data_IF_655401339675
#
_entry.id   IF_655401339675
#
_cell.length_a   1.000
_cell.length_b   1.000
_cell.length_c   1.000
_cell.angle_alpha   90.00
_cell.angle_beta   90.00
_cell.angle_gamma   90.00
#
_symmetry.space_group_name_H-M   'P 1'
#
loop_
_entity.id
_entity.type
_entity.pdbx_description
1 polymer ?
#
# COMPACT_ATOMS: atom_id res chain seq x y z
N UNK A 1 10.54 -29.30 11.41
CA UNK A 1 11.65 -28.53 9.79
C UNK A 1 12.28 -29.55 9.52
N UNK A 2 12.77 -28.98 8.28
CA UNK A 2 13.64 -29.91 7.30
C UNK A 2 14.72 -29.97 7.78
N UNK A 3 15.49 -31.21 8.31
CA UNK A 3 16.55 -31.28 9.06
C UNK A 3 17.70 -31.84 8.30
N UNK A 4 17.07 -31.94 6.76
CA UNK A 4 18.25 -31.59 5.73
C UNK A 4 19.11 -30.36 6.08
N UNK A 5 18.06 -29.49 5.42
CA UNK A 5 18.09 -27.66 5.30
C UNK A 5 18.64 -26.63 6.66
N UNK A 6 18.24 -27.52 8.05
CA UNK A 6 18.17 -26.85 9.34
C UNK A 6 18.89 -27.85 10.18
N UNK A 7 19.69 -28.05 9.90
CA UNK A 7 20.26 -29.22 11.03
C UNK A 7 20.13 -28.79 12.56
N UNK A 8 20.60 -27.37 12.60
CA UNK A 8 20.54 -27.16 14.47
C UNK A 8 18.88 -26.76 14.44
N UNK A 9 18.17 -26.76 13.40
CA UNK A 9 16.81 -26.19 13.64
C UNK A 9 16.61 -24.51 13.69
N UNK A 10 15.22 -23.96 13.95
CA UNK A 10 14.85 -22.46 13.38
C UNK A 10 15.28 -21.90 14.32
N UNK A 11 15.34 -22.16 16.07
CA UNK A 11 15.95 -21.36 17.06
C UNK A 11 17.48 -21.26 16.67
N UNK A 12 18.35 -22.47 16.31
CA UNK A 12 19.68 -21.98 15.96
C UNK A 12 20.11 -20.92 14.81
N UNK A 13 18.98 -21.05 13.88
CA UNK A 13 19.57 -19.62 12.60
C UNK A 13 18.60 -18.28 13.38
N UNK A 14 17.90 -18.22 14.09
CA UNK A 14 17.14 -17.22 14.81
C UNK A 14 17.86 -16.59 15.48
N UNK A 15 19.03 -17.35 16.85
CA UNK A 15 20.00 -16.99 17.19
C UNK A 15 21.19 -16.39 16.43
N UNK A 16 21.44 -16.56 15.91
CA UNK A 16 22.35 -16.83 14.63
C UNK A 16 21.94 -14.93 14.50
N UNK A 17 21.13 -14.99 13.61
CA UNK A 17 20.82 -13.86 13.32
C UNK A 17 20.88 -12.86 13.60
N UNK A 18 20.20 -12.85 15.48
CA UNK A 18 19.90 -11.68 16.46
C UNK A 18 22.04 -11.26 16.89
N UNK A 19 22.20 -12.56 17.09
CA UNK A 19 23.57 -12.25 17.16
C UNK A 19 24.39 -10.92 16.08
N UNK A 20 23.73 -11.19 14.93
CA UNK A 20 23.97 -9.83 13.92
C UNK A 20 23.65 -8.71 14.14
N UNK A 21 22.47 -8.49 14.83
CA UNK A 21 22.11 -7.17 15.42
C UNK A 21 20.04 -7.22 14.53
N UNK A 22 20.34 -8.11 13.94
CA UNK A 22 19.02 -8.35 12.51
C UNK A 22 17.91 -9.28 13.09
N UNK A 23 16.91 -9.10 12.16
CA UNK A 23 15.37 -9.94 12.87
C UNK A 23 15.33 -11.11 11.77
N UNK A 24 14.37 -12.03 12.46
CA UNK A 24 14.30 -13.17 11.99
C UNK A 24 12.60 -13.30 10.95
N UNK A 25 12.27 -13.67 10.28
CA UNK A 25 11.29 -13.97 9.52
C UNK A 25 11.08 -15.31 9.34
N UNK A 26 9.96 -15.79 9.25
CA UNK A 26 9.68 -17.30 8.65
C UNK A 26 8.09 -16.72 8.00
N UNK A 27 8.00 -18.42 7.26
CA UNK A 27 6.39 -18.08 6.62
C UNK A 27 5.55 -19.45 6.61
N UNK A 28 4.65 -19.39 6.36
CA UNK A 28 3.26 -20.37 6.68
C UNK A 28 2.32 -19.65 5.85
N UNK A 29 1.01 -20.68 5.77
CA UNK A 29 -0.18 -20.51 4.89
C UNK A 29 -0.80 -20.72 5.89
N UNK A 30 -2.29 -19.33 6.01
CA UNK A 30 -3.71 -20.10 6.45
C UNK A 30 -4.09 -20.98 5.86
N UNK A 31 -3.83 -21.64 5.04
CA UNK A 31 -4.27 -23.24 4.69
C UNK A 31 -3.71 -24.19 4.79
N UNK A 32 -4.24 -25.32 4.55
CA UNK A 32 -3.97 -26.51 4.98
C UNK A 32 -2.51 -27.32 4.42
N UNK A 33 -1.83 -26.55 3.49
CA UNK A 33 -0.60 -26.43 2.74
C UNK A 33 -0.25 -24.60 2.42
N UNK A 34 1.15 -24.66 2.40
CA UNK A 34 1.94 -23.52 1.85
C UNK A 34 1.73 -23.67 0.22
N UNK A 35 1.75 -22.37 -0.24
CA UNK A 35 2.19 -22.45 -1.61
C UNK A 35 2.93 -24.02 -2.35
N UNK A 36 3.76 -23.80 -1.88
CA UNK A 36 4.95 -25.12 -2.39
C UNK A 36 4.87 -26.55 -1.59
N UNK A 37 3.61 -26.38 -1.53
CA UNK A 37 2.84 -28.14 -0.89
C UNK A 37 3.92 -28.16 0.52
N UNK A 38 4.13 -27.25 1.42
CA UNK A 38 4.51 -27.84 2.72
C UNK A 38 3.38 -28.03 3.75
N UNK A 39 3.29 -28.37 4.57
CA UNK A 39 2.50 -28.07 5.73
C UNK A 39 1.90 -27.10 6.25
N UNK A 40 0.86 -26.24 5.85
CA UNK A 40 0.01 -24.80 6.28
C UNK A 40 0.33 -24.89 8.02
N UNK A 41 -0.92 -23.61 8.39
CA UNK A 41 -1.15 -23.39 9.75
C UNK A 41 -2.51 -23.48 9.97
N UNK A 42 -3.25 -23.86 8.89
CA UNK A 42 -4.74 -23.79 9.10
C UNK A 42 -5.09 -25.07 10.13
N UNK A 43 -5.98 -24.77 11.12
CA UNK A 43 -6.35 -25.43 12.22
C UNK A 43 -5.07 -25.57 13.45
N UNK A 44 -3.71 -25.10 13.26
CA UNK A 44 -2.93 -24.78 13.77
C UNK A 44 -2.25 -23.90 14.53
N UNK A 45 -2.65 -22.50 14.53
CA UNK A 45 -2.42 -21.22 14.47
C UNK A 45 -1.84 -20.81 15.74
N UNK A 46 -2.79 -21.56 16.80
CA UNK A 46 -2.12 -21.29 18.38
C UNK A 46 -0.87 -22.30 18.96
N UNK A 47 -0.52 -23.28 18.09
CA UNK A 47 0.62 -24.50 18.21
C UNK A 47 1.85 -23.67 17.37
N UNK A 48 1.61 -23.14 16.00
CA UNK A 48 2.64 -22.72 15.29
C UNK A 48 3.18 -21.35 15.88
N UNK A 49 2.54 -20.50 16.41
CA UNK A 49 2.74 -19.35 16.99
C UNK A 49 3.07 -19.06 17.90
N UNK A 50 3.24 -20.52 19.13
CA UNK A 50 4.16 -20.79 20.52
C UNK A 50 5.32 -21.29 19.96
N UNK A 51 5.52 -21.81 18.91
CA UNK A 51 6.71 -22.20 17.91
C UNK A 51 7.30 -21.54 17.19
N UNK A 52 6.78 -20.27 16.74
CA UNK A 52 7.74 -19.37 16.41
C UNK A 52 8.23 -18.31 17.15
N UNK A 53 6.97 -18.22 18.28
CA UNK A 53 8.03 -17.85 19.72
C UNK A 53 8.85 -18.43 20.35
N UNK A 54 8.77 -19.77 20.18
CA UNK A 54 9.81 -20.39 20.94
C UNK A 54 10.90 -20.30 20.28
N UNK A 55 11.37 -20.52 18.94
CA UNK A 55 12.22 -20.00 17.92
C UNK A 55 12.62 -19.00 17.82
N UNK A 56 12.02 -17.86 18.63
CA UNK A 56 12.75 -16.36 18.16
C UNK A 56 11.88 -15.72 17.19
N UNK A 57 11.52 -16.09 16.43
CA UNK A 57 11.58 -15.67 15.07
C UNK A 57 10.51 -13.96 15.34
N UNK A 58 10.79 -12.83 14.82
CA UNK A 58 9.67 -11.33 14.76
C UNK A 58 8.91 -10.75 13.48
N UNK A 59 9.04 -11.65 12.81
CA UNK A 59 8.32 -11.54 11.84
C UNK A 59 7.73 -12.97 10.89
N UNK A 60 6.31 -13.41 10.44
CA UNK A 60 5.58 -14.13 10.03
C UNK A 60 5.00 -13.42 8.87
N UNK A 61 5.00 -13.62 7.91
CA UNK A 61 4.56 -13.81 6.33
C UNK A 61 3.54 -15.16 6.03
N UNK A 62 2.34 -14.80 6.38
CA UNK A 62 0.73 -15.77 6.35
C UNK A 62 0.66 -15.98 4.78
N UNK A 63 0.68 -16.86 3.91
CA UNK A 63 0.24 -17.28 2.60
C UNK A 63 -1.47 -17.32 2.83
N UNK A 64 -2.35 -17.50 1.34
CA UNK A 64 -3.37 -18.03 1.13
C UNK A 64 -3.51 -19.26 0.53
N UNK A 65 -2.37 -19.68 -0.21
CA UNK A 65 -2.72 -21.15 -0.50
C UNK A 65 -3.28 -22.05 0.38
N UNK A 66 -3.68 -23.07 -0.25
CA UNK A 66 -4.27 -23.92 0.50
C UNK A 66 -5.80 -23.97 1.48
N UNK A 67 -6.41 -22.59 1.27
CA UNK A 67 -8.01 -22.20 2.09
C UNK A 67 -8.70 -23.17 0.72
N UNK A 68 -9.78 -22.83 1.87
CA UNK A 68 -10.89 -23.81 1.04
C UNK A 68 -12.14 -22.64 0.89
N UNK A 69 -13.13 -22.67 1.59
CA UNK A 69 -14.54 -22.02 1.98
C UNK A 69 -14.33 -21.10 3.06
N UNK A 70 -13.36 -20.80 3.38
CA UNK A 70 -12.85 -19.90 4.75
C UNK A 70 -12.38 -18.63 4.42
N UNK A 71 -13.17 -17.72 5.56
CA UNK A 71 -13.12 -16.10 5.25
C UNK A 71 -11.52 -16.08 5.40
N UNK A 72 -11.38 -14.74 4.61
CA UNK A 72 -9.60 -14.19 4.92
C UNK A 72 -9.61 -13.52 6.10
N UNK A 73 -11.00 -12.55 6.31
CA UNK A 73 -10.46 -11.56 7.89
C UNK A 73 -10.36 -12.36 8.79
N UNK A 74 -11.26 -13.53 8.96
CA UNK A 74 -11.48 -14.51 10.18
C UNK A 74 -10.08 -15.53 10.25
N UNK A 75 -9.79 -15.83 9.35
CA UNK A 75 -8.38 -16.52 9.63
C UNK A 75 -7.89 -16.04 9.65
N UNK A 76 -7.02 -14.49 9.11
CA UNK A 76 -6.25 -13.74 9.25
C UNK A 76 -6.15 -13.29 11.14
N UNK A 77 -7.25 -13.25 11.18
CA UNK A 77 -7.56 -12.61 12.82
C UNK A 77 -7.43 -13.82 13.81
N UNK A 78 -7.49 -15.13 13.34
CA UNK A 78 -7.12 -16.06 14.13
C UNK A 78 -5.82 -16.34 14.70
N UNK A 79 -4.81 -16.53 13.37
CA UNK A 79 -3.50 -16.49 13.45
C UNK A 79 -2.98 -15.06 13.93
N UNK A 80 -3.28 -13.82 14.06
CA UNK A 80 -3.30 -12.67 14.74
C UNK A 80 -3.67 -12.92 16.18
N UNK A 81 -4.21 -13.24 16.95
CA UNK A 81 -4.92 -13.19 17.90
C UNK A 81 -3.83 -14.57 18.63
N UNK A 82 -3.45 -15.69 18.01
CA UNK A 82 -2.84 -16.84 18.24
C UNK A 82 -1.14 -16.61 18.42
N UNK A 83 -0.88 -15.16 17.58
CA UNK A 83 0.81 -14.67 17.51
C UNK A 83 0.29 -13.75 18.91
N UNK A 84 -0.40 -12.49 19.19
CA UNK A 84 -0.70 -11.97 20.36
C UNK A 84 -0.56 -13.04 21.89
N UNK A 85 -1.06 -14.28 21.36
CA UNK A 85 -0.99 -15.02 22.97
C UNK A 85 0.12 -15.85 23.10
N UNK A 86 0.76 -16.14 22.07
CA UNK A 86 2.19 -16.46 22.39
C UNK A 86 3.49 -15.57 22.93
N UNK A 87 2.47 -14.53 23.10
CA UNK A 87 3.51 -13.48 24.14
C UNK A 87 4.95 -13.20 23.59
N UNK A 88 5.17 -13.17 21.98
CA UNK A 88 6.58 -12.84 21.52
C UNK A 88 6.03 -11.63 20.54
N UNK A 89 6.70 -10.47 20.80
CA UNK A 89 6.03 -9.70 19.21
C UNK A 89 6.82 -10.12 17.81
N UNK A 90 5.73 -10.05 17.30
CA UNK A 90 6.09 -10.56 16.06
C UNK A 90 4.87 -9.86 14.63
N UNK A 91 5.71 -8.95 13.75
CA UNK A 91 5.40 -8.84 12.55
C UNK A 91 4.59 -9.62 12.10
N UNK A 92 3.33 -8.84 11.34
CA UNK A 92 2.41 -9.77 11.22
C UNK A 92 2.05 -9.33 9.13
N UNK A 93 2.50 -10.15 8.42
CA UNK A 93 2.53 -10.15 7.23
C UNK A 93 1.32 -10.88 6.30
N UNK A 94 0.22 -10.22 6.34
CA UNK A 94 -0.96 -10.94 5.44
C UNK A 94 -0.81 -10.83 3.66
N UNK A 95 -0.87 -11.90 3.32
CA UNK A 95 -0.13 -12.25 1.69
C UNK A 95 -1.50 -13.12 1.21
N UNK A 96 -2.67 -12.61 1.06
CA UNK A 96 -3.99 -12.69 0.30
C UNK A 96 -4.54 -12.09 -0.88
N UNK A 97 -2.82 -12.10 -1.60
CA UNK A 97 -2.82 -10.93 -2.69
C UNK A 97 -3.97 -9.73 -3.25
N UNK A 98 -4.12 -9.32 -2.25
CA UNK A 98 -5.54 -8.34 -2.47
C UNK A 98 -6.83 -8.86 -2.54
N UNK A 99 -7.28 -10.09 -2.69
CA UNK A 99 -7.93 -10.80 -3.44
C UNK A 99 -9.41 -10.62 -2.49
N UNK A 100 -9.45 -9.70 -1.39
CA UNK A 100 -10.24 -9.91 -0.52
C UNK A 100 -10.31 -8.56 0.55
N UNK A 101 -9.62 -7.46 -0.55
CA UNK A 101 -9.76 -6.02 0.16
C UNK A 101 -8.63 -5.97 1.32
N UNK A 102 -8.27 -6.27 1.44
CA UNK A 102 -7.17 -6.63 2.91
C UNK A 102 -6.98 -4.90 3.60
N UNK A 103 -6.64 -3.88 2.65
CA UNK A 103 -6.65 -2.39 2.72
C UNK A 103 -7.91 -2.51 3.88
N UNK A 104 -9.33 -3.13 3.94
CA UNK A 104 -9.95 -2.58 4.35
C UNK A 104 -10.52 -3.02 5.67
N UNK A 105 -9.64 -4.17 5.74
CA UNK A 105 -9.67 -4.66 7.20
C UNK A 105 -8.64 -5.14 8.13
N UNK A 106 -7.38 -5.15 7.66
CA UNK A 106 -6.22 -6.06 8.04
C UNK A 106 -5.35 -5.35 8.84
N UNK A 107 -5.67 -3.59 8.71
CA UNK A 107 -5.00 -2.88 9.62
C UNK A 107 -5.30 -2.73 11.37
N UNK A 108 -6.55 -3.72 11.74
CA UNK A 108 -6.39 -3.76 12.72
C UNK A 108 -6.08 -5.82 12.72
N UNK A 109 -5.63 -6.36 11.96
CA UNK A 109 -5.54 -7.88 12.22
C UNK A 109 -3.87 -7.62 12.41
N UNK A 110 -3.58 -7.18 11.55
CA UNK A 110 -1.79 -7.14 10.70
C UNK A 110 -0.90 -6.21 10.83
N UNK A 111 -0.17 -6.06 10.48
CA UNK A 111 1.04 -4.85 10.13
C UNK A 111 1.34 -4.37 8.91
N UNK A 112 1.34 -5.20 7.78
CA UNK A 112 1.35 -5.01 6.19
C UNK A 112 0.27 -5.85 5.50
N UNK A 113 -0.14 -5.96 4.28
CA UNK A 113 -1.06 -6.75 3.79
C UNK A 113 -0.35 -6.61 1.92
N UNK A 114 -0.04 -7.81 1.57
CA UNK A 114 -0.47 -7.93 0.16
C UNK A 114 -1.34 -7.25 -0.89
N UNK A 115 -1.39 -6.51 -1.72
CA UNK A 115 -2.36 -5.60 -2.06
C UNK A 115 -2.62 -6.31 -3.58
N UNK A 116 -1.88 -6.96 -4.25
CA UNK A 116 -1.66 -7.57 -5.49
C UNK A 116 -1.19 -8.89 -5.66
N UNK A 117 -1.38 -9.99 -6.54
CA UNK A 117 -0.79 -11.05 -7.05
C UNK A 117 1.01 -10.87 -6.59
N UNK A 118 1.93 -12.12 -6.78
CA UNK A 118 3.13 -11.81 -7.22
C UNK A 118 3.60 -10.90 -7.75
N UNK A 119 4.46 -10.06 -7.91
CA UNK A 119 5.65 -9.46 -8.81
C UNK A 119 6.47 -10.44 -9.59
N UNK A 120 6.85 -10.24 -11.12
CA UNK A 120 7.86 -10.75 -11.42
C UNK A 120 8.83 -9.38 -12.03
N UNK A 121 10.10 -10.17 -12.14
CA UNK A 121 10.96 -9.44 -12.83
C UNK A 121 10.87 -8.64 -14.52
N UNK A 122 9.98 -8.19 -13.84
CA UNK A 122 9.55 -7.70 -15.46
C UNK A 122 9.24 -6.36 -15.37
N UNK A 123 9.20 -5.01 -16.07
CA UNK A 123 8.65 -3.93 -16.18
C UNK A 123 6.94 -3.82 -16.13
N UNK A 124 6.15 -4.88 -17.22
CA UNK A 124 5.11 -4.49 -16.72
C UNK A 124 3.94 -5.13 -15.66
N UNK A 125 5.09 -6.35 -14.52
CA UNK A 125 4.48 -6.73 -13.80
C UNK A 125 4.74 -5.52 -13.10
N UNK A 126 5.67 -4.72 -12.49
CA UNK A 126 6.01 -4.12 -11.64
C UNK A 126 5.14 -2.66 -11.76
N UNK A 127 4.56 -2.26 -13.13
CA UNK A 127 4.46 -0.82 -13.39
C UNK A 127 2.41 -1.52 -13.04
N UNK A 128 2.56 -2.76 -13.43
CA UNK A 128 0.65 -2.69 -13.18
C UNK A 128 0.50 -2.65 -11.57
N UNK A 129 1.24 -3.39 -11.11
CA UNK A 129 1.12 -3.26 -9.19
C UNK A 129 1.36 -2.52 -8.64
N UNK A 130 2.40 -1.29 -9.58
CA UNK A 130 2.25 0.25 -8.85
C UNK A 130 1.27 0.54 -9.17
N UNK A 131 0.47 0.66 -10.36
CA UNK A 131 -0.76 1.42 -10.85
C UNK A 131 -1.99 1.20 -9.54
N UNK A 132 -2.31 0.01 -9.36
CA UNK A 132 -3.18 -0.68 -8.44
C UNK A 132 -2.45 -0.06 -6.74
N UNK A 133 -2.09 0.39 -6.38
CA UNK A 133 -1.94 1.26 -5.57
C UNK A 133 -2.47 3.11 -5.83
N UNK A 134 -2.83 3.74 -6.49
CA UNK A 134 -3.37 4.47 -6.88
C UNK A 134 -4.07 5.09 -5.91
N UNK A 135 -5.62 4.19 -5.40
CA UNK A 135 -6.37 4.92 -4.13
C UNK A 135 -6.57 4.05 -3.45
N UNK A 136 -5.23 3.43 -2.33
CA UNK A 136 -4.87 2.54 -1.42
C UNK A 136 -4.19 3.48 -0.01
N UNK A 137 -3.49 4.82 -0.24
CA UNK A 137 -3.27 5.66 0.31
C UNK A 137 -3.60 6.24 1.56
N UNK A 138 -4.82 6.27 1.38
CA UNK A 138 -5.91 6.22 2.65
C UNK A 138 -5.77 4.70 3.72
N UNK A 139 -5.14 3.82 3.07
CA UNK A 139 -5.35 2.59 4.33
C UNK A 139 -3.84 2.48 4.76
N UNK A 140 -3.21 2.72 4.49
CA UNK A 140 -1.43 2.93 4.32
C UNK A 140 -0.90 4.04 5.90
N UNK A 141 -0.39 3.86 7.11
CA UNK A 141 0.21 4.58 7.61
C UNK A 141 0.72 4.04 9.29
N UNK A 142 1.50 4.76 9.73
CA UNK A 142 2.30 4.20 11.01
C UNK A 142 1.47 2.68 11.40
N UNK A 143 2.50 2.17 11.73
CA UNK A 143 1.68 0.54 12.17
C UNK A 143 0.71 -0.59 10.85
N UNK A 144 0.83 0.30 10.10
CA UNK A 144 0.10 -0.47 8.70
C UNK A 144 0.19 -0.45 7.52
N UNK A 145 0.62 -0.98 6.65
CA UNK A 145 1.39 -0.88 5.20
C UNK A 145 0.70 -1.63 4.19
N UNK A 146 0.28 -1.07 2.93
CA UNK A 146 0.25 -1.71 1.79
C UNK A 146 1.76 -2.81 1.38
N UNK A 147 1.51 -3.61 0.95
CA UNK A 147 2.55 -4.53 0.29
C UNK A 147 2.12 -4.61 -0.79
N UNK A 148 3.15 -3.93 -1.85
CA UNK A 148 2.99 -4.15 -3.22
C UNK A 148 3.72 -5.44 -3.91
N UNK A 149 4.69 -6.45 -2.51
CA UNK A 149 5.33 -7.31 -2.85
C UNK A 149 6.82 -7.10 -2.85
N UNK A 150 7.82 -7.97 -2.68
CA UNK A 150 9.16 -7.82 -2.47
C UNK A 150 9.89 -6.90 -3.98
N UNK A 151 10.76 -6.63 -3.67
CA UNK A 151 11.57 -5.80 -4.78
C UNK A 151 12.34 -6.43 -5.47
N UNK A 152 12.47 -6.37 -6.74
CA UNK A 152 12.91 -7.01 -7.82
C UNK A 152 14.48 -6.60 -8.37
N UNK A 153 14.86 -5.86 -7.58
CA UNK A 153 15.95 -4.96 -7.85
C UNK A 153 17.35 -5.90 -8.18
N UNK A 154 17.87 -6.00 -8.94
CA UNK A 154 19.05 -6.66 -9.22
C UNK A 154 19.23 -8.44 -9.78
N UNK A 155 18.06 -8.72 -10.16
CA UNK A 155 17.18 -10.07 -10.43
C UNK A 155 17.48 -10.10 -11.69
N UNK A 156 17.99 -9.50 -12.85
CA UNK A 156 18.28 -9.57 -13.85
C UNK A 156 17.56 -9.32 -15.14
N UNK A 157 16.08 -9.20 -14.96
CA UNK A 157 14.91 -9.34 -15.78
C UNK A 157 14.44 -7.63 -16.07
N UNK A 158 14.95 -6.57 -15.65
CA UNK A 158 15.21 -5.09 -16.03
C UNK A 158 16.57 -4.99 -15.99
N UNK A 159 16.15 -3.13 -16.89
CA UNK A 159 17.19 -2.61 -16.95
C UNK A 159 17.67 -1.81 -15.78
N UNK A 160 18.69 -1.40 -15.71
CA UNK A 160 19.27 -0.30 -14.00
C UNK A 160 17.73 0.97 -14.01
N UNK A 161 17.96 1.59 -14.70
CA UNK A 161 16.90 2.82 -15.08
C UNK A 161 15.20 2.22 -15.04
N UNK A 162 15.31 1.29 -14.71
CA UNK A 162 13.47 0.59 -14.55
C UNK A 162 13.58 -0.10 -12.71
N UNK A 163 14.83 -1.11 -12.50
CA UNK A 163 15.10 -0.57 -11.22
C UNK A 163 15.12 0.42 -10.29
N UNK A 164 15.67 1.57 -10.55
CA UNK A 164 16.06 2.54 -10.39
C UNK A 164 14.47 3.44 -9.68
N UNK A 165 13.52 3.23 -11.18
CA UNK A 165 12.10 3.74 -11.07
C UNK A 165 11.40 2.65 -10.35
N UNK A 166 11.32 1.25 -9.96
CA UNK A 166 11.19 0.34 -9.20
C UNK A 166 11.06 0.53 -7.62
N UNK A 167 12.42 0.95 -7.08
CA UNK A 167 13.13 1.09 -6.08
C UNK A 167 12.29 2.69 -5.56
N UNK A 168 12.24 3.20 -6.14
CA UNK A 168 11.78 4.81 -5.84
C UNK A 168 10.05 4.66 -6.29
N UNK A 169 9.71 4.03 -6.55
CA UNK A 169 7.84 4.13 -6.42
C UNK A 169 7.72 3.35 -5.32
N UNK A 170 8.43 2.48 -4.87
CA UNK A 170 7.92 1.75 -3.38
C UNK A 170 8.36 2.46 -2.63
N UNK A 171 9.47 3.25 -2.55
CA UNK A 171 9.69 4.10 -1.32
C UNK A 171 8.57 5.46 -1.22
N UNK A 172 7.91 5.95 -2.51
CA UNK A 172 7.15 6.43 -2.59
C UNK A 172 5.52 6.29 -1.95
N UNK A 173 5.19 5.18 -2.45
CA UNK A 173 4.79 4.61 -1.77
C UNK A 173 4.53 4.10 0.04
N UNK A 174 5.27 4.32 0.33
CA UNK A 174 5.91 3.86 2.28
C UNK A 174 5.94 2.02 2.18
N UNK A 175 5.99 1.19 0.88
CA UNK A 175 6.15 -0.24 1.43
C UNK A 175 7.09 -0.49 1.67
N UNK A 176 6.96 -1.65 2.34
CA UNK A 176 7.90 -2.79 2.78
C UNK A 176 8.78 -2.54 1.66
N UNK A 177 10.16 -2.44 2.12
CA UNK A 177 11.36 -2.46 1.23
C UNK A 177 12.02 -3.47 1.28
N UNK A 178 11.56 -4.66 0.98
CA UNK A 178 12.14 -6.19 0.62
C UNK A 178 13.29 -6.09 0.01
N UNK A 179 14.37 -6.29 0.17
CA UNK A 179 15.32 -7.01 -1.22
C UNK A 179 14.93 -8.62 -2.02
N UNK A 180 14.54 -8.61 -2.97
CA UNK A 180 14.36 -10.00 -3.51
C UNK A 180 15.37 -10.42 -4.70
N UNK A 181 16.47 -10.13 -4.38
CA UNK A 181 18.44 -10.54 -5.00
C UNK A 181 18.89 -11.43 -4.24
N UNK A 182 19.94 -12.27 -4.89
CA UNK A 182 21.18 -12.43 -4.00
C UNK A 182 22.01 -10.86 -3.42
N UNK A 183 21.79 -10.96 -1.93
CA UNK A 183 22.40 -10.09 -1.40
C UNK A 183 24.11 -10.34 -1.35
N UNK A 184 24.47 -11.29 -1.61
CA UNK A 184 25.86 -12.01 -1.49
C UNK A 184 26.46 -11.24 -2.36
N UNK A 185 26.07 -11.27 -3.82
CA UNK A 185 26.15 -10.85 -5.09
C UNK A 185 25.88 -10.03 -5.66
N UNK A 186 25.77 -8.44 -5.21
CA UNK A 186 25.08 -7.48 -5.92
C UNK A 186 26.26 -6.74 -6.84
N UNK A 187 25.90 -6.34 -8.05
CA UNK A 187 26.98 -5.21 -8.53
C UNK A 187 26.79 -4.37 -7.80
N UNK A 188 27.50 -3.07 -8.45
CA UNK A 188 27.90 -1.84 -8.18
C UNK A 188 26.67 -0.73 -8.11
N UNK A 189 26.12 -1.01 -9.46
CA UNK A 189 24.61 -0.51 -9.61
C UNK A 189 23.45 -1.05 -8.65
N UNK A 190 23.14 -2.15 -8.69
CA UNK A 190 22.07 -2.65 -7.34
C UNK A 190 22.38 -2.08 -6.38
N UNK A 191 23.47 -2.14 -5.81
CA UNK A 191 24.19 -1.35 -4.76
C UNK A 191 23.47 0.19 -4.61
N UNK A 192 23.67 0.58 -5.36
CA UNK A 192 23.92 1.86 -5.57
C UNK A 192 22.03 2.68 -5.49
N UNK A 193 21.07 1.45 -6.17
CA UNK A 193 19.68 1.75 -5.99
C UNK A 193 19.17 1.27 -4.33
N UNK A 194 19.77 0.07 -3.83
CA UNK A 194 19.16 -0.54 -2.84
C UNK A 194 19.79 0.42 -1.43
N UNK A 195 21.05 1.24 -1.61
CA UNK A 195 21.46 1.74 -0.42
C UNK A 195 21.03 3.40 -1.04
N UNK A 196 20.76 3.39 -1.33
CA UNK A 196 19.85 4.52 -1.87
C UNK A 196 19.68 5.79 -0.20
N UNK A 197 20.34 6.37 0.61
CA UNK A 197 19.86 6.72 1.49
C UNK A 197 18.82 7.48 1.59
N UNK A 198 18.47 8.44 0.28
CA UNK A 198 17.66 9.65 0.33
C UNK A 198 16.24 8.76 0.27
N UNK A 199 16.21 8.45 -0.43
CA UNK A 199 15.05 7.33 -0.87
C UNK A 199 14.48 6.75 0.27
N UNK A 200 15.57 6.20 0.70
CA UNK A 200 15.05 5.22 2.20
C UNK A 200 14.43 6.47 3.16
N UNK A 201 14.82 7.49 3.33
CA UNK A 201 14.81 8.45 4.14
C UNK A 201 13.20 8.93 3.57
N UNK A 202 12.54 9.03 2.51
CA UNK A 202 11.55 9.34 2.03
C UNK A 202 10.47 8.11 2.29
N UNK A 203 10.98 7.07 2.50
CA UNK A 203 10.12 5.70 2.19
C UNK A 203 9.80 5.56 4.20
N UNK A 204 11.02 6.15 4.99
CA UNK A 204 11.46 6.02 6.58
C UNK A 204 10.66 6.78 6.95
N UNK A 205 10.01 8.17 5.90
CA UNK A 205 9.44 9.53 6.81
C UNK A 205 8.65 9.24 8.01
N UNK A 206 8.25 9.98 9.03
CA UNK A 206 7.98 9.63 10.38
C UNK A 206 6.10 9.94 10.01
N UNK A 207 6.29 10.32 9.72
CA UNK A 207 4.46 11.19 8.81
C UNK A 207 3.88 9.28 8.44
N UNK A 208 4.39 8.55 7.59
CA UNK A 208 4.00 7.07 7.20
C UNK A 208 2.94 7.31 6.24
N UNK A 209 2.82 8.53 5.26
CA UNK A 209 2.17 8.49 4.48
C UNK A 209 2.75 8.32 3.22
N UNK A 210 1.83 6.86 2.54
CA UNK A 210 1.71 6.88 1.14
C UNK A 210 1.51 7.78 -0.17
N UNK A 211 2.74 7.88 -0.59
CA UNK A 211 1.99 8.95 -1.90
C UNK A 211 1.18 9.06 -3.06
N UNK A 212 0.15 10.13 -2.67
CA UNK A 212 -1.09 9.84 -3.81
C UNK A 212 -0.75 10.54 -5.27
N UNK A 213 -1.30 9.73 -6.62
CA UNK A 213 -1.01 10.12 -7.63
C UNK A 213 -1.74 11.65 -7.66
N UNK A 214 -1.03 12.13 -8.15
CA UNK A 214 -1.87 14.27 -8.42
C UNK A 214 -1.95 14.31 -9.64
N UNK A 215 -1.50 13.62 -10.76
CA UNK A 215 -2.02 13.50 -12.36
C UNK A 215 -1.33 12.56 -12.94
N UNK A 216 -2.71 11.93 -14.00
CA UNK A 216 -2.39 11.09 -14.65
C UNK A 216 -2.59 11.09 -16.03
N UNK A 217 -2.13 11.49 -17.10
CA UNK A 217 -2.00 11.37 -18.24
C UNK A 217 -1.85 9.83 -19.21
N UNK A 218 -2.00 9.18 -18.91
CA UNK A 218 -1.50 7.72 -19.40
C UNK A 218 0.13 7.40 -19.17
N UNK A 219 0.78 7.94 -20.05
CA UNK A 219 2.04 8.18 -20.57
C UNK A 219 2.79 8.49 -19.55
N UNK A 220 2.57 9.54 -18.75
CA UNK A 220 3.40 10.14 -17.93
C UNK A 220 2.55 10.21 -16.45
N UNK A 221 3.11 10.18 -15.13
CA UNK A 221 2.41 10.28 -14.11
C UNK A 221 2.91 11.14 -13.00
N UNK A 222 2.33 12.24 -12.11
CA UNK A 222 2.71 12.89 -11.14
C UNK A 222 2.55 12.55 -9.84
N UNK A 223 3.09 11.62 -8.89
CA UNK A 223 2.78 11.52 -7.42
C UNK A 223 3.64 12.97 -6.37
N UNK A 224 2.93 12.46 -5.82
CA UNK A 224 3.51 13.29 -4.24
C UNK A 224 3.34 12.90 -2.74
N UNK A 225 4.21 12.91 -2.09
CA UNK A 225 3.95 12.43 -0.81
C UNK A 225 4.45 13.39 -0.02
N UNK A 226 3.59 13.51 0.99
CA UNK A 226 3.68 14.72 2.29
C UNK A 226 4.89 14.27 3.41
N UNK A 227 5.89 15.09 3.70
CA UNK A 227 6.70 14.45 4.49
C UNK A 227 6.79 14.98 6.02
N UNK A 228 7.03 14.54 6.92
CA UNK A 228 6.85 15.17 8.15
C UNK A 228 7.34 16.89 8.62
N UNK A 229 7.85 16.99 8.11
CA UNK A 229 8.18 18.76 7.65
C UNK A 229 7.93 19.19 7.24
N UNK A 230 6.86 19.69 6.60
CA UNK A 230 5.80 19.83 5.91
C UNK A 230 6.69 20.20 4.41
N UNK A 231 7.74 18.88 4.12
CA UNK A 231 8.26 18.52 2.85
C UNK A 231 7.28 18.05 1.76
N UNK A 232 7.68 18.05 0.52
CA UNK A 232 6.79 16.92 -0.35
C UNK A 232 7.67 16.19 -1.02
N UNK A 233 7.98 14.76 -0.95
CA UNK A 233 8.56 14.21 -2.31
C UNK A 233 7.86 14.05 -3.37
N UNK A 234 8.74 14.06 -4.48
CA UNK A 234 7.53 14.45 -5.99
C UNK A 234 8.19 13.87 -7.01
N UNK A 235 7.90 12.86 -7.43
CA UNK A 235 7.94 11.96 -8.65
C UNK A 235 7.51 12.13 -10.10
N UNK A 236 8.11 12.62 -10.80
CA UNK A 236 7.47 12.56 -12.35
C UNK A 236 7.83 10.89 -12.57
N UNK A 237 7.00 10.16 -13.20
CA UNK A 237 6.76 8.68 -13.58
C UNK A 237 6.47 9.06 -15.41
N UNK A 238 7.40 8.96 -16.15
CA UNK A 238 7.22 8.36 -17.58
C UNK A 238 7.11 6.85 -17.29
N UNK A 239 6.27 6.38 -18.07
CA UNK A 239 5.84 5.11 -18.45
C UNK A 239 6.30 4.19 -19.72
N UNK A 240 6.59 5.16 -20.42
CA UNK A 240 7.01 5.26 -22.17
C UNK A 240 8.38 5.49 -22.19
N UNK A 241 8.67 4.62 -24.08
CA UNK A 241 10.16 4.56 -23.81
C UNK A 241 10.52 5.93 -25.06
N UNK A 242 9.39 6.91 -25.05
CA UNK A 242 9.53 7.82 -25.35
C UNK A 242 9.75 9.16 -24.16
N UNK A 243 10.77 10.18 -24.74
CA UNK A 243 11.04 11.52 -23.62
C UNK A 243 10.13 11.94 -23.45
N UNK A 244 9.48 13.05 -22.29
CA UNK A 244 8.23 13.19 -21.88
C UNK A 244 8.66 14.55 -21.46
N UNK A 245 8.34 15.75 -21.75
CA UNK A 245 8.13 16.69 -20.85
C UNK A 245 6.58 17.18 -20.09
N UNK A 246 7.35 17.40 -19.19
CA UNK A 246 6.21 17.36 -17.91
C UNK A 246 6.15 18.74 -17.34
N UNK A 247 4.72 19.08 -17.26
CA UNK A 247 4.72 20.22 -16.82
C UNK A 247 4.39 20.41 -15.43
N UNK A 248 4.81 21.11 -14.95
CA UNK A 248 4.86 21.34 -13.14
C UNK A 248 4.56 22.01 -12.76
N UNK A 249 2.94 22.58 -12.35
CA UNK A 249 2.93 23.87 -11.18
C UNK A 249 3.02 23.92 -10.05
N UNK A 250 4.08 24.64 -9.40
CA UNK A 250 4.66 24.63 -7.95
C UNK A 250 3.65 25.14 -7.15
N UNK A 251 2.99 26.18 -7.51
CA UNK A 251 1.69 26.81 -6.27
C UNK A 251 0.57 25.49 -5.90
N UNK A 252 0.34 24.46 -6.98
CA UNK A 252 -0.30 23.83 -7.09
C UNK A 252 0.06 22.32 -6.04
N UNK A 253 1.48 22.35 -6.54
CA UNK A 253 2.01 21.00 -6.47
C UNK A 253 2.03 21.54 -4.42
N UNK A 254 2.50 22.56 -4.11
CA UNK A 254 2.37 23.15 -2.59
C UNK A 254 1.02 22.89 -1.80
N UNK A 255 0.19 23.53 -2.66
CA UNK A 255 -1.23 23.58 -2.17
C UNK A 255 -1.96 22.30 -1.65
N UNK A 256 -1.18 21.10 -2.31
CA UNK A 256 -1.70 19.77 -1.98
C UNK A 256 -1.63 19.58 -0.55
N UNK A 257 -2.92 19.18 0.03
CA UNK A 257 -2.80 18.81 1.48
C UNK A 257 -2.92 17.47 1.76
N UNK A 258 -1.99 16.70 2.05
CA UNK A 258 -2.56 15.27 2.13
C UNK A 258 -3.88 15.55 3.19
N UNK A 259 -4.50 14.90 2.62
CA UNK A 259 -6.21 15.03 3.85
C UNK A 259 -5.75 14.36 4.89
N UNK A 260 -5.07 14.88 5.75
CA UNK A 260 -5.13 14.36 7.05
C UNK A 260 -6.10 15.24 7.98
N UNK A 261 -7.43 14.37 7.76
CA UNK A 261 -8.62 14.79 8.98
C UNK A 261 -8.87 13.44 8.84
N UNK A 262 -8.36 12.71 10.17
CA UNK A 262 -9.07 11.44 10.33
C UNK A 262 -10.74 11.67 10.91
N UNK A 263 -11.51 11.10 10.29
CA UNK A 263 -13.44 11.10 10.78
C UNK A 263 -13.50 9.84 10.34
N UNK A 264 -13.91 9.01 11.24
CA UNK A 264 -14.76 7.85 11.12
C UNK A 264 -16.31 8.53 10.16
N UNK A 265 -16.30 8.17 8.74
CA UNK A 265 -17.54 8.28 8.17
C UNK A 265 -17.80 7.50 7.30
N UNK A 266 -18.95 6.95 7.27
CA UNK A 266 -19.09 5.73 5.94
C UNK A 266 -18.84 5.95 4.54
N UNK A 267 -18.00 5.28 3.58
CA UNK A 267 -17.58 5.61 2.23
C UNK A 267 -19.40 6.02 1.26
N UNK A 268 -19.08 6.79 0.48
CA UNK A 268 -19.91 7.38 -0.80
C UNK A 268 -20.15 6.18 -1.37
N UNK A 269 -21.38 5.92 -1.32
CA UNK A 269 -21.93 4.74 -2.36
C UNK A 269 -21.60 4.45 -3.76
N UNK A 270 -21.39 3.20 -3.96
CA UNK A 270 -20.64 3.24 -5.60
C UNK A 270 -21.52 3.57 -6.60
N UNK A 271 -20.96 4.10 -7.97
CA UNK A 271 -21.96 4.59 -8.68
C UNK A 271 -22.70 3.29 -9.17
N UNK A 272 -24.09 3.36 -9.33
CA UNK A 272 -24.62 2.20 -10.14
C UNK A 272 -24.67 2.06 -11.52
N UNK A 273 -24.02 0.52 -12.10
CA UNK A 273 -24.09 0.52 -13.57
C UNK A 273 -22.81 0.44 -14.44
N UNK A 274 -22.22 -1.06 -14.23
CA UNK A 274 -22.00 -1.23 -15.31
C UNK A 274 -22.07 -2.89 -15.93
N UNK A 275 -22.44 -3.41 -16.58
CA UNK A 275 -23.33 -4.62 -17.56
C UNK A 275 -21.83 -5.78 -16.67
N UNK A 276 -22.78 -7.01 -16.11
CA UNK A 276 -22.01 -8.23 -16.25
C UNK A 276 -21.63 -8.80 -17.33
N UNK A 277 -20.10 -9.52 -17.19
CA UNK A 277 -19.92 -10.63 -18.47
C UNK A 277 -20.71 -12.14 -17.92
N UNK A 278 -20.65 -12.57 -19.24
CA UNK A 278 -21.38 -13.89 -18.98
C UNK A 278 -20.95 -15.50 -18.41
N UNK A 279 -21.69 -15.93 -17.86
CA UNK A 279 -21.23 -17.23 -17.13
C UNK A 279 -21.24 -18.39 -17.86
N UNK A 280 -20.92 -19.14 -16.81
CA UNK A 280 -20.99 -21.34 -17.17
C UNK A 280 -21.65 -21.62 -15.86
N UNK A 281 -22.26 -23.05 -15.65
CA UNK A 281 -23.37 -22.77 -15.96
C UNK A 281 -23.87 -23.15 -13.98
N UNK A 282 -25.15 -23.24 -13.67
CA UNK A 282 -25.73 -23.81 -12.22
C UNK A 282 -25.84 -25.08 -12.15
N UNK A 283 -25.87 -25.49 -10.49
CA UNK A 283 -27.22 -26.99 -10.23
C UNK A 283 -28.00 -25.48 -9.27
N UNK A 284 -29.49 -25.98 -9.55
CA UNK A 284 -30.66 -25.39 -8.46
C UNK A 284 -30.81 -25.75 -7.40
N UNK A 285 -30.85 -25.59 -6.21
CA UNK A 285 -32.59 -24.22 -6.20
C UNK A 285 -33.45 -25.24 -5.33
N UNK A 286 -33.61 -24.50 -3.85
CA UNK A 286 -34.60 -24.65 -3.16
C UNK A 286 -35.03 -23.15 -2.57
N UNK A 287 -36.46 -23.09 -2.62
CA UNK A 287 -36.98 -21.91 -1.94
C UNK A 287 -37.62 -22.08 -0.54
N UNK A 288 -38.08 -21.44 -0.07
CA UNK A 288 -38.89 -21.02 0.85
C UNK A 288 -39.26 -19.72 1.54
N UNK A 289 -39.84 -19.06 0.85
CA UNK A 289 -41.37 -18.26 1.41
C UNK A 289 -40.94 -17.21 2.96
N UNK A 290 -41.72 -16.27 2.27
CA UNK A 290 -42.58 -14.84 3.16
C UNK A 290 -42.29 -14.92 4.73
N UNK A 291 -42.82 -13.75 4.93
CA UNK A 291 -43.93 -13.30 5.42
C UNK A 291 -43.62 -11.49 5.73
N UNK A 292 -44.48 -10.97 5.31
CA UNK A 292 -44.10 -9.08 5.42
C UNK A 292 -45.56 -8.99 6.27
N UNK A 293 -45.50 -8.41 7.54
CA UNK A 293 -47.22 -7.40 7.80
C UNK A 293 -46.60 -5.81 8.46
N UNK A 294 -47.50 -5.03 7.65
CA UNK A 294 -47.88 -3.09 8.13
C UNK A 294 -48.49 -4.01 9.22
N UNK A 295 -49.42 -2.49 9.92
CA UNK A 295 -49.79 -1.36 9.86
C UNK A 295 -50.07 -0.39 11.05
N UNK A 296 -50.63 0.69 10.64
CA UNK A 296 -50.14 2.21 10.81
C UNK A 296 -50.14 3.23 11.90
N UNK A 297 -49.64 4.63 11.70
CA UNK A 297 -50.62 5.40 12.38
C UNK A 297 -49.94 7.14 11.64
N UNK A 298 -51.08 7.43 11.55
CA UNK A 298 -50.95 9.35 10.92
C UNK A 298 -51.25 10.04 11.60
N UNK A 299 -51.40 11.81 11.22
CA UNK A 299 -51.39 12.71 11.90
C UNK A 299 -50.11 13.78 11.88
N UNK A 300 -49.68 15.53 10.99
CA UNK A 300 -50.67 15.92 10.69
C UNK A 300 -49.76 17.34 11.08
N UNK A 301 -49.47 17.86 9.49
CA UNK A 301 -49.46 19.41 9.05
C UNK A 301 -48.51 20.64 10.24
N UNK A 302 -48.44 21.72 9.33
CA UNK A 302 -46.89 22.55 9.52
C UNK A 302 -46.33 23.64 10.00
N UNK A 303 -45.59 23.93 9.74
CA UNK A 303 -45.34 25.44 10.60
C UNK A 303 -44.43 26.70 10.12
N UNK A 304 -44.38 27.26 9.44
CA UNK A 304 -44.10 28.29 8.52
C UNK A 304 -42.81 28.90 8.63
N UNK A 305 -41.69 29.96 7.84
CA UNK A 305 -40.61 30.52 7.51
C UNK A 305 -41.42 31.71 7.65
N UNK A 306 -40.09 32.47 8.19
CA UNK A 306 -39.82 33.89 7.88
C UNK A 306 -38.89 34.02 7.12
N UNK A 307 -38.59 34.81 5.70
CA UNK A 307 -39.19 35.93 5.25
C UNK A 307 -37.36 36.98 5.38
N UNK A 308 -36.39 37.45 4.66
CA UNK A 308 -35.73 38.01 4.39
C UNK A 308 -36.33 39.80 3.80
N UNK A 309 -35.19 40.48 5.20
CA UNK A 309 -35.11 41.50 3.76
C UNK A 309 -33.82 41.92 3.14
N UNK A 310 -32.98 42.16 2.37
CA UNK A 310 -32.31 42.56 1.60
C UNK A 310 -31.13 44.13 2.20
N UNK A 311 -29.82 43.95 1.59
CA UNK A 311 -29.39 45.14 1.65
C UNK A 311 -28.53 45.20 0.95
N UNK A 312 -28.25 45.83 -0.25
CA UNK A 312 -26.89 45.96 -1.15
C UNK A 312 -26.66 47.13 -0.21
N UNK A 313 -25.27 47.49 -0.23
CA UNK A 313 -24.38 48.53 -0.24
C UNK A 313 -22.42 48.32 -0.67
N UNK A 314 -21.96 49.49 -0.94
CA UNK A 314 -21.08 49.08 -2.11
C UNK A 314 -19.63 48.62 -1.86
N UNK A 315 -18.86 47.97 -2.82
CA UNK A 315 -17.80 47.44 -2.46
C UNK A 315 -16.63 47.99 -2.05
N UNK A 316 -15.72 47.31 -1.17
CA UNK A 316 -14.24 47.71 -0.80
C UNK A 316 -13.39 46.98 -2.22
N UNK A 317 -12.71 47.69 -2.51
CA UNK A 317 -11.45 47.36 -3.28
C UNK A 317 -10.70 45.67 -2.66
N UNK A 318 -10.96 44.68 -3.64
CA UNK A 318 -10.72 43.27 -3.19
C UNK A 318 -9.19 43.35 -3.38
N UNK A 319 -8.39 43.35 -2.79
CA UNK A 319 -7.25 43.48 -2.89
C UNK A 319 -6.83 41.94 -3.57
N UNK A 320 -6.67 41.98 -4.64
CA UNK A 320 -5.69 40.60 -5.54
C UNK A 320 -4.22 40.69 -4.37
N UNK A 321 -4.52 39.72 -3.64
CA UNK A 321 -3.24 39.21 -3.09
C UNK A 321 -2.50 38.82 -4.46
N UNK A 322 -1.36 39.61 -4.74
CA UNK A 322 -0.47 39.53 -5.73
C UNK A 322 0.09 37.68 -5.84
N UNK A 323 -0.50 36.94 -6.89
CA UNK A 323 0.21 35.91 -6.56
C UNK A 323 1.62 35.69 -7.08
N UNK A 324 2.39 35.65 -6.79
CA UNK A 324 3.96 35.69 -7.22
C UNK A 324 3.70 34.13 -7.45
N UNK A 325 4.07 34.27 -8.71
CA UNK A 325 4.32 32.69 -9.13
C UNK A 325 5.57 31.87 -8.65
N UNK A 326 5.52 30.78 -7.84
CA UNK A 326 6.47 30.05 -7.12
C UNK A 326 6.90 29.04 -8.20
N UNK A 327 8.46 29.47 -8.57
CA UNK A 327 9.41 28.86 -10.05
C UNK A 327 10.14 27.82 -8.30
N UNK A 328 10.91 26.92 -9.95
CA UNK A 328 12.30 26.20 -8.81
C UNK A 328 12.83 26.78 -7.59
N UNK A 329 13.50 28.08 -7.91
CA UNK A 329 13.98 29.41 -7.13
C UNK A 329 13.31 29.08 -5.88
N UNK A 330 11.84 29.15 -5.71
CA UNK A 330 11.58 29.43 -4.84
C UNK A 330 11.30 28.06 -3.80
N UNK A 331 11.86 27.02 -4.18
CA UNK A 331 12.00 25.53 -3.53
C UNK A 331 13.17 24.80 -2.96
N UNK A 332 13.87 24.33 -2.48
CA UNK A 332 15.08 24.34 -1.53
C UNK A 332 14.89 22.39 -2.00
N UNK A 333 15.34 22.51 -3.41
CA UNK A 333 15.18 20.38 -4.30
C UNK A 333 16.58 20.34 -3.23
N UNK A 334 16.23 19.41 -2.07
CA UNK A 334 17.16 18.66 -1.34
C UNK A 334 18.69 17.89 -2.52
N UNK A 335 17.45 16.57 -2.96
CA UNK A 335 17.95 16.04 -4.21
C UNK A 335 17.37 15.62 -5.24
N UNK A 336 17.77 15.61 -6.65
CA UNK A 336 17.03 15.28 -7.27
C UNK A 336 17.28 14.00 -7.99
N UNK A 337 16.80 12.80 -8.10
CA UNK A 337 17.09 11.42 -8.67
C UNK A 337 16.68 10.95 -10.20
N UNK A 338 17.04 12.22 -11.42
CA UNK A 338 16.37 12.07 -12.35
C UNK A 338 17.02 11.07 -12.89
N UNK A 339 15.62 10.56 -13.64
CA UNK A 339 15.68 9.81 -15.40
C UNK A 339 16.23 10.70 -16.07
N UNK A 340 17.27 10.05 -16.54
CA UNK A 340 17.77 11.18 -17.93
C UNK A 340 16.82 11.57 -19.31
N UNK A 341 15.43 11.05 -18.64
CA UNK A 341 14.75 11.02 -19.95
C UNK A 341 13.69 12.26 -19.57
N UNK A 342 13.71 12.83 -18.60
CA UNK A 342 12.56 13.63 -18.21
C UNK A 342 13.31 14.92 -18.51
N UNK A 343 12.63 16.16 -18.90
CA UNK A 343 13.00 16.95 -19.17
C UNK A 343 11.53 18.11 -17.82
N UNK A 344 12.17 18.58 -16.43
CA UNK A 344 11.19 19.55 -16.26
C UNK A 344 11.33 21.04 -17.03
N UNK A 345 9.48 21.11 -17.22
CA UNK A 345 9.85 22.82 -17.54
C UNK A 345 8.54 23.40 -16.60
N UNK A 346 9.16 24.55 -16.17
CA UNK A 346 8.30 25.21 -15.46
C UNK A 346 7.33 26.10 -16.10
N UNK A 347 5.52 26.18 -15.69
CA UNK A 347 5.22 27.12 -16.05
C UNK A 347 5.14 28.04 -15.12
N UNK A 348 6.04 29.51 -15.80
CA UNK A 348 5.10 30.65 -14.92
C UNK A 348 4.03 31.20 -15.97
N UNK A 349 2.89 30.99 -15.02
CA UNK A 349 1.57 31.86 -15.22
C UNK A 349 1.76 33.22 -15.42
#
# INVERSE_FOLDING_TARGET
CDAERFPHGMKYVADYVHSKGLKFGIYSSAGTVTCQRRPGGFGHEYQDARTYARYGVDYLKYDWCGSTTQDAKSSYTNMSNALYSAGRPIVFSICEWGSNKPWEWAGSVGHLWRTTGDISDNWNSMIDIFNRQKDLFRYAGPGKWNDPDMLEVGNGGMTTEQYRTHFSLWCMLASPLMAGNDLQNMTPETKSILLNKEMIAIDQDSLGQQATCYRDNGDYQIWVKTLSNNEKAVCLLNKSDEKKSVLVDFSLLASIRSRGRGFGGPPPAAPAGAPGMPGMPGTQGAAGTQRAQGVPGSLGVPVAAPGAPGGMGPGGPGGQRGFTPLTLDNYRVRDVWEHKDLVLKETSM
#
